data_IF_431936181094
#
_entry.id   IF_431936181094
#
_cell.length_a   1.000
_cell.length_b   1.000
_cell.length_c   1.000
_cell.angle_alpha   90.00
_cell.angle_beta   90.00
_cell.angle_gamma   90.00
#
_symmetry.space_group_name_H-M   'P 1'
#
loop_
_entity.id
_entity.type
_entity.pdbx_description
1 polymer ?
#
# COMPACT_ATOMS: atom_id res chain seq x y z
N UNK A 1 -57.12 13.53 24.37
CA UNK A 1 -56.68 14.97 24.11
C UNK A 1 -54.89 14.34 23.82
N UNK A 2 -54.22 14.48 22.55
CA UNK A 2 -53.11 14.24 22.61
C UNK A 2 -51.91 14.64 22.83
N UNK A 3 -50.94 14.16 23.37
CA UNK A 3 -50.06 15.70 24.15
C UNK A 3 -48.83 15.27 22.40
N UNK A 4 -48.68 16.75 22.27
CA UNK A 4 -47.37 17.16 21.41
C UNK A 4 -46.56 17.34 22.21
N UNK A 5 -45.45 16.35 22.19
CA UNK A 5 -44.19 16.63 22.76
C UNK A 5 -43.26 16.95 21.58
N UNK A 6 -42.58 18.08 21.31
CA UNK A 6 -41.49 18.44 20.28
C UNK A 6 -40.69 17.29 20.11
N UNK A 7 -40.82 17.52 18.84
CA UNK A 7 -39.07 16.69 18.09
C UNK A 7 -38.44 17.21 18.87
N UNK A 8 -36.96 16.90 19.55
CA UNK A 8 -36.25 17.60 19.65
C UNK A 8 -35.18 16.70 19.09
N UNK A 9 -34.57 17.35 18.08
CA UNK A 9 -33.72 16.72 17.01
C UNK A 9 -32.48 15.34 17.29
N UNK A 10 -32.72 14.55 16.68
CA UNK A 10 -31.68 14.10 16.45
C UNK A 10 -30.12 14.04 16.51
N UNK A 11 -29.70 14.15 17.60
CA UNK A 11 -28.22 15.12 17.79
C UNK A 11 -27.23 13.96 16.90
N UNK A 12 -26.67 14.93 15.13
CA UNK A 12 -25.83 14.31 14.20
C UNK A 12 -24.49 13.78 14.76
N UNK A 13 -24.39 12.42 15.29
CA UNK A 13 -23.44 11.93 15.88
C UNK A 13 -21.96 12.33 14.83
N UNK A 14 -21.75 12.86 15.38
CA UNK A 14 -20.35 13.93 14.61
C UNK A 14 -19.60 12.66 13.70
N UNK A 15 -19.43 12.82 12.08
CA UNK A 15 -18.65 11.99 11.57
C UNK A 15 -17.06 12.22 11.59
N UNK A 16 -16.52 11.62 12.92
CA UNK A 16 -14.69 11.32 13.13
C UNK A 16 -15.09 10.30 12.41
N UNK A 17 -14.95 10.16 10.95
CA UNK A 17 -14.18 9.46 10.72
C UNK A 17 -12.65 9.05 10.63
N UNK A 18 -12.30 8.80 11.29
CA UNK A 18 -10.69 8.34 11.81
C UNK A 18 -10.52 7.85 10.20
N UNK A 19 -10.21 8.80 8.93
CA UNK A 19 -9.52 8.55 7.29
C UNK A 19 -8.11 7.74 7.97
N UNK A 20 -8.05 6.84 8.91
CA UNK A 20 -6.57 6.31 8.60
C UNK A 20 -6.28 5.84 6.91
N UNK A 21 -5.51 6.83 5.79
CA UNK A 21 -5.37 7.00 4.85
C UNK A 21 -4.02 5.78 5.00
N UNK A 22 -4.21 4.41 4.73
CA UNK A 22 -3.44 3.60 5.07
C UNK A 22 -3.05 2.79 3.69
N UNK A 23 -2.79 3.97 2.88
CA UNK A 23 -2.55 3.91 1.32
C UNK A 23 -1.89 2.47 1.25
N UNK A 24 -1.95 1.52 0.79
CA UNK A 24 -1.34 -0.08 0.63
C UNK A 24 -0.51 0.54 -0.99
N UNK A 25 0.83 0.68 -0.82
CA UNK A 25 1.90 0.15 -2.19
C UNK A 25 1.81 -1.21 -2.65
N UNK A 26 1.45 -1.36 -3.62
CA UNK A 26 1.38 -2.77 -4.32
C UNK A 26 3.26 -2.76 -5.26
N UNK A 27 3.64 -3.80 -5.58
CA UNK A 27 4.73 -4.14 -6.07
C UNK A 27 4.58 -3.34 -7.34
N UNK A 28 3.72 -3.20 -7.85
CA UNK A 28 3.38 -2.34 -9.43
C UNK A 28 4.06 -0.86 -9.15
N UNK A 29 3.92 -0.32 -8.15
CA UNK A 29 4.29 1.05 -7.61
C UNK A 29 5.55 1.41 -7.78
N UNK A 30 6.25 0.27 -7.42
CA UNK A 30 7.64 0.06 -7.33
C UNK A 30 8.43 0.18 -8.19
N UNK A 31 8.13 -0.69 -8.85
CA UNK A 31 9.42 -1.70 -10.16
C UNK A 31 8.77 -1.04 -11.05
N UNK A 32 9.77 -0.54 -12.08
CA UNK A 32 10.24 -0.25 -13.31
C UNK A 32 10.12 -1.48 -14.23
N UNK A 33 9.29 -1.63 -15.17
CA UNK A 33 9.25 -3.05 -16.17
C UNK A 33 9.85 -1.98 -17.76
N UNK A 34 10.81 -3.14 -18.14
CA UNK A 34 11.14 -2.90 -19.31
C UNK A 34 10.91 -3.80 -20.42
N UNK A 35 11.04 -3.57 -21.63
CA UNK A 35 10.66 -4.61 -22.63
C UNK A 35 11.76 -5.04 -22.79
N UNK A 36 12.24 -6.37 -23.58
CA UNK A 36 13.33 -6.45 -24.35
C UNK A 36 14.14 -5.87 -25.25
N UNK A 37 13.24 -4.77 -25.90
CA UNK A 37 14.22 -3.78 -27.19
C UNK A 37 14.71 -2.86 -26.03
N UNK A 38 13.77 -2.26 -24.90
CA UNK A 38 14.54 -0.95 -24.09
C UNK A 38 15.60 -1.56 -23.20
N UNK A 39 15.39 -3.13 -22.70
CA UNK A 39 16.09 -4.23 -21.82
C UNK A 39 17.79 -3.85 -22.96
N UNK A 40 17.99 -3.95 -24.20
CA UNK A 40 18.96 -4.12 -24.92
C UNK A 40 19.77 -2.90 -25.21
N UNK A 41 18.87 -2.10 -25.07
CA UNK A 41 19.31 -0.35 -24.98
C UNK A 41 20.19 0.24 -23.97
N UNK A 42 19.79 0.07 -22.98
CA UNK A 42 19.79 0.23 -21.32
C UNK A 42 22.14 -0.25 -21.56
N UNK A 43 22.38 1.05 -21.17
CA UNK A 43 23.90 0.46 -20.77
C UNK A 43 24.38 0.01 -19.60
N UNK A 44 25.27 -0.56 -19.53
CA UNK A 44 25.65 -1.17 -18.13
C UNK A 44 25.40 -0.82 -17.06
N UNK A 45 25.28 0.84 -16.70
CA UNK A 45 25.27 1.05 -14.96
C UNK A 45 23.69 0.94 -14.80
N UNK A 46 22.88 1.39 -16.40
CA UNK A 46 21.18 1.02 -15.72
C UNK A 46 21.01 -0.41 -15.53
N UNK A 47 21.33 -0.85 -16.25
CA UNK A 47 21.34 -2.23 -16.14
C UNK A 47 21.52 -2.97 -14.60
N UNK A 48 22.81 -2.88 -14.39
CA UNK A 48 23.04 -2.58 -12.89
C UNK A 48 21.84 -2.46 -11.40
N UNK A 49 21.89 -1.19 -11.82
CA UNK A 49 21.10 -0.15 -10.99
C UNK A 49 19.73 -1.14 -10.99
N UNK A 50 18.99 -1.63 -11.72
CA UNK A 50 17.87 -2.61 -12.16
C UNK A 50 17.98 -3.51 -11.44
N UNK A 51 18.94 -4.28 -11.42
CA UNK A 51 19.47 -5.40 -10.86
C UNK A 51 19.38 -5.68 -9.20
N UNK A 52 20.26 -4.18 -8.58
CA UNK A 52 20.44 -3.53 -7.49
C UNK A 52 18.72 -3.56 -6.55
N UNK A 53 18.25 -2.87 -7.48
CA UNK A 53 16.81 -2.30 -7.01
C UNK A 53 16.26 -3.73 -6.90
N UNK A 54 15.46 -4.49 -7.59
CA UNK A 54 15.15 -5.43 -7.92
C UNK A 54 15.53 -6.64 -6.87
N UNK A 55 16.44 -6.60 -6.22
CA UNK A 55 17.56 -8.00 -5.19
C UNK A 55 17.17 -7.41 -3.98
N UNK A 56 16.70 -5.55 -3.61
CA UNK A 56 16.36 -4.80 -2.61
C UNK A 56 15.04 -5.42 -2.15
N UNK A 57 14.25 -5.57 -3.24
CA UNK A 57 13.09 -5.42 -3.40
C UNK A 57 12.57 -6.87 -3.31
N UNK A 58 13.18 -7.61 -3.78
CA UNK A 58 12.97 -9.29 -3.62
C UNK A 58 13.39 -9.63 -1.84
N UNK A 59 14.60 -9.27 -1.38
CA UNK A 59 14.63 -9.20 0.01
C UNK A 59 13.88 -8.72 0.65
N UNK A 60 13.07 -7.49 0.67
CA UNK A 60 12.09 -6.52 1.30
C UNK A 60 10.46 -7.90 1.45
N UNK A 61 10.65 -8.42 0.31
CA UNK A 61 9.55 -9.62 0.44
C UNK A 61 9.78 -10.95 1.49
N UNK A 62 11.24 -11.26 1.19
CA UNK A 62 11.71 -12.24 1.53
C UNK A 62 11.41 -12.16 2.91
N UNK A 63 11.49 -11.24 3.62
CA UNK A 63 11.87 -10.81 5.17
C UNK A 63 10.58 -10.08 5.89
N UNK A 64 9.23 -9.52 5.06
CA UNK A 64 8.11 -9.84 5.47
C UNK A 64 7.32 -10.90 5.61
N UNK A 65 7.64 -11.81 4.68
CA UNK A 65 7.39 -13.52 4.58
C UNK A 65 7.82 -14.32 5.66
N UNK A 66 9.30 -13.57 6.28
CA UNK A 66 10.17 -14.39 7.67
C UNK A 66 9.02 -13.38 8.67
N UNK A 67 8.64 -12.12 8.76
CA UNK A 67 8.14 -11.86 9.95
C UNK A 67 6.34 -12.12 9.92
N UNK A 68 5.76 -12.40 8.92
CA UNK A 68 4.36 -12.94 8.80
C UNK A 68 4.35 -14.65 9.70
N UNK A 69 5.59 -15.38 9.33
CA UNK A 69 5.46 -16.89 10.63
C UNK A 69 5.88 -16.45 11.38
N UNK A 70 6.55 -15.69 12.14
CA UNK A 70 6.87 -15.52 13.66
C UNK A 70 5.55 -14.87 14.15
N UNK A 71 4.56 -14.83 14.10
CA UNK A 71 3.25 -14.04 14.38
C UNK A 71 2.34 -15.27 14.69
N UNK A 72 1.83 -16.35 14.27
CA UNK A 72 1.52 -17.52 14.34
C UNK A 72 1.57 -18.17 15.43
N UNK A 73 1.75 -18.41 16.30
CA UNK A 73 2.20 -19.62 16.96
C UNK A 73 1.06 -21.04 17.17
#
# INVERSE_FOLDING_TARGET
>A
MPERALSLGKASKGLSRNMSLQASVSFKDVTVEFTREEWHQMDSAQRTLYRDVMLEIYSHLVSVETLARRVHP
#
